data_IF_759506691979
#
_entry.id   IF_759506691979
#
_cell.length_a   1.000
_cell.length_b   1.000
_cell.length_c   1.000
_cell.angle_alpha   90.00
_cell.angle_beta   90.00
_cell.angle_gamma   90.00
#
_symmetry.space_group_name_H-M   'P 1'
#
loop_
_entity.id
_entity.type
_entity.pdbx_description
1 polymer ?
#
# COMPACT_ATOMS: atom_id res chain seq x y z
N UNK A 1 29.74 -1.82 0.00
CA UNK A 1 28.58 -2.24 -0.97
C UNK A 1 28.76 -3.51 -0.21
N UNK A 2 27.21 -4.34 0.48
CA UNK A 2 26.18 -4.90 0.81
C UNK A 2 26.27 -6.07 -0.15
N UNK A 3 26.69 -6.94 -0.33
CA UNK A 3 26.73 -8.02 -1.22
C UNK A 3 25.23 -8.75 -0.72
N UNK A 4 24.97 -10.06 -1.11
CA UNK A 4 23.56 -10.24 -0.93
C UNK A 4 23.84 -11.89 -1.63
N UNK A 5 23.60 -12.61 -0.58
CA UNK A 5 23.84 -14.26 -1.07
C UNK A 5 22.26 -14.57 -1.25
N UNK A 6 22.84 -15.57 -2.87
CA UNK A 6 21.85 -16.20 -3.15
C UNK A 6 22.14 -18.18 -3.14
N UNK A 7 21.32 -18.46 -2.13
CA UNK A 7 21.63 -19.97 -1.96
C UNK A 7 19.83 -20.90 -2.71
N UNK A 8 20.24 -22.00 -2.82
CA UNK A 8 19.95 -22.83 -3.38
C UNK A 8 19.79 -24.28 -3.33
N UNK A 9 19.12 -24.80 -3.59
CA UNK A 9 19.50 -26.55 -4.07
C UNK A 9 18.42 -26.89 -5.78
N UNK A 10 19.76 -27.58 -6.30
CA UNK A 10 19.08 -28.03 -7.68
C UNK A 10 18.48 -29.69 -7.46
N UNK A 11 17.40 -29.73 -8.14
CA UNK A 11 16.87 -30.57 -8.27
C UNK A 11 16.28 -31.30 -9.15
N UNK A 12 16.66 -32.31 -9.95
CA UNK A 12 16.46 -32.88 -11.32
C UNK A 12 15.34 -34.40 -11.25
N UNK A 13 14.57 -34.80 -12.19
CA UNK A 13 13.39 -35.36 -12.29
C UNK A 13 11.93 -34.78 -11.96
N UNK A 14 10.86 -35.35 -12.57
CA UNK A 14 9.41 -34.91 -12.73
C UNK A 14 8.94 -35.94 -11.41
N UNK A 15 9.37 -37.35 -11.59
CA UNK A 15 8.73 -38.18 -11.09
C UNK A 15 9.13 -38.42 -9.88
N UNK A 16 10.95 -38.62 -9.82
CA UNK A 16 11.41 -38.69 -8.43
C UNK A 16 12.53 -37.94 -8.42
N UNK A 17 12.40 -36.94 -6.96
CA UNK A 17 13.52 -36.03 -7.36
C UNK A 17 14.56 -36.58 -6.51
N UNK A 18 15.82 -35.55 -7.04
CA UNK A 18 17.09 -36.35 -7.31
C UNK A 18 17.93 -35.10 -7.33
N UNK A 19 18.83 -35.31 -6.91
CA UNK A 19 20.23 -34.43 -6.48
C UNK A 19 20.18 -33.67 -7.63
N UNK A 20 21.12 -32.54 -8.29
CA UNK A 20 21.68 -32.01 -9.76
C UNK A 20 22.78 -31.77 -8.80
N UNK A 21 23.56 -32.80 -8.68
CA UNK A 21 24.81 -32.81 -8.61
C UNK A 21 25.79 -32.11 -9.73
N UNK A 22 26.27 -30.63 -9.52
CA UNK A 22 27.02 -29.96 -10.81
C UNK A 22 26.43 -29.57 -11.98
N UNK A 23 24.82 -29.13 -11.82
CA UNK A 23 24.02 -28.18 -12.67
C UNK A 23 25.30 -26.66 -12.58
N UNK A 24 24.81 -26.35 -13.90
CA UNK A 24 25.44 -25.33 -14.56
C UNK A 24 24.52 -24.07 -14.19
N UNK A 25 24.87 -23.53 -13.22
CA UNK A 25 23.90 -22.29 -12.71
C UNK A 25 24.26 -20.95 -13.12
N UNK A 26 24.08 -20.06 -14.44
CA UNK A 26 23.90 -18.84 -14.89
C UNK A 26 23.07 -17.60 -14.08
N UNK A 27 23.75 -16.42 -13.78
CA UNK A 27 22.65 -15.69 -13.12
C UNK A 27 23.37 -14.63 -13.85
N UNK A 28 22.37 -13.52 -14.36
CA UNK A 28 22.14 -12.80 -15.21
C UNK A 28 21.15 -11.95 -14.74
N UNK A 29 21.64 -10.07 -14.97
CA UNK A 29 20.79 -9.27 -14.83
C UNK A 29 19.76 -9.08 -15.33
N UNK A 30 18.37 -8.87 -14.95
CA UNK A 30 17.28 -9.36 -15.43
C UNK A 30 16.82 -8.55 -16.48
N UNK A 31 17.48 -6.98 -16.44
CA UNK A 31 17.23 -6.09 -16.97
C UNK A 31 17.30 -5.74 -18.83
N UNK A 32 19.11 -6.42 -18.70
CA UNK A 32 19.90 -5.55 -19.55
C UNK A 32 20.53 -7.45 -19.58
N UNK A 33 20.13 -8.48 -19.43
CA UNK A 33 20.46 -9.69 -19.99
C UNK A 33 22.07 -10.60 -19.85
N UNK A 34 22.62 -9.45 -18.81
CA UNK A 34 23.91 -9.56 -19.18
C UNK A 34 24.54 -10.44 -17.62
N UNK A 35 25.70 -11.34 -17.83
CA UNK A 35 26.05 -11.61 -16.89
C UNK A 35 26.32 -10.84 -15.55
N UNK A 36 25.98 -11.30 -14.41
CA UNK A 36 26.89 -10.00 -13.03
C UNK A 36 28.00 -10.84 -12.28
N UNK A 37 28.30 -9.66 -12.09
CA UNK A 37 29.85 -10.20 -10.48
C UNK A 37 29.22 -11.11 -9.78
N UNK A 38 29.55 -12.32 -9.59
CA UNK A 38 29.77 -13.04 -8.26
C UNK A 38 30.74 -13.16 -7.46
N UNK A 39 30.53 -12.97 -5.75
CA UNK A 39 31.72 -13.65 -4.98
C UNK A 39 31.22 -14.59 -4.42
N UNK A 40 32.69 -15.73 -3.48
CA UNK A 40 32.36 -16.55 -3.11
C UNK A 40 32.24 -16.31 -1.67
N UNK A 41 32.53 -14.67 -1.26
CA UNK A 41 32.04 -14.60 0.14
C UNK A 41 31.09 -12.85 0.12
N UNK A 42 31.08 -12.78 1.32
CA UNK A 42 29.82 -11.44 1.32
C UNK A 42 30.82 -10.11 1.32
N UNK A 43 32.25 -10.18 2.00
CA UNK A 43 33.39 -8.54 1.54
C UNK A 43 33.46 -8.63 0.07
N UNK A 44 33.43 -9.65 -0.82
CA UNK A 44 33.62 -9.40 -2.01
C UNK A 44 34.89 -9.55 -2.58
N UNK A 45 35.42 -10.35 -1.73
CA UNK A 45 37.08 -10.54 -1.72
C UNK A 45 37.18 -11.38 -2.85
N UNK A 46 36.76 -12.56 -2.66
CA UNK A 46 36.80 -14.25 -3.65
C UNK A 46 36.00 -13.84 -5.02
N UNK A 47 36.48 -13.61 -6.24
CA UNK A 47 35.27 -13.82 -7.35
C UNK A 47 34.88 -14.91 -7.75
N UNK A 48 33.76 -15.04 -8.14
CA UNK A 48 33.11 -16.60 -8.58
C UNK A 48 32.71 -16.34 -10.34
N UNK A 49 32.89 -17.53 -10.78
CA UNK A 49 32.74 -17.70 -11.84
C UNK A 49 31.41 -17.71 -12.50
N UNK A 50 30.60 -17.14 -13.25
CA UNK A 50 29.23 -16.80 -13.86
C UNK A 50 29.55 -17.25 -15.45
N UNK A 51 29.20 -18.52 -15.77
CA UNK A 51 28.24 -19.46 -14.86
C UNK A 51 29.47 -19.99 -14.12
N UNK A 52 29.00 -20.61 -13.02
CA UNK A 52 29.44 -21.71 -12.14
C UNK A 52 28.96 -23.11 -12.24
N UNK A 53 29.16 -23.92 -11.41
CA UNK A 53 28.38 -25.32 -11.02
C UNK A 53 28.39 -25.36 -9.71
N UNK A 54 26.98 -25.72 -9.74
CA UNK A 54 26.52 -26.25 -8.38
C UNK A 54 27.65 -27.38 -7.63
N UNK A 55 27.52 -27.75 -5.94
CA UNK A 55 28.39 -28.95 -5.92
C UNK A 55 27.40 -29.99 -5.58
N UNK A 56 28.07 -31.28 -4.57
CA UNK A 56 28.20 -32.55 -5.32
C UNK A 56 26.96 -32.65 -4.32
N UNK A 57 26.65 -31.83 -3.59
CA UNK A 57 24.77 -31.99 -3.28
C UNK A 57 24.16 -31.48 -3.83
N UNK A 58 24.05 -30.70 -5.02
CA UNK A 58 23.43 -29.48 -5.98
C UNK A 58 22.94 -28.23 -4.93
N UNK A 59 23.84 -28.41 -4.35
CA UNK A 59 23.54 -26.47 -3.60
C UNK A 59 24.69 -25.62 -4.62
N UNK A 60 23.99 -24.72 -3.97
CA UNK A 60 24.91 -23.53 -4.52
C UNK A 60 25.29 -22.04 -3.54
N UNK A 61 25.75 -21.21 -2.97
CA UNK A 61 25.77 -20.13 -2.41
C UNK A 61 26.83 -19.04 -3.41
N UNK A 62 26.24 -17.97 -3.51
CA UNK A 62 26.85 -16.71 -4.28
C UNK A 62 26.47 -15.52 -3.83
N UNK A 63 27.59 -14.98 -3.95
CA UNK A 63 27.29 -13.25 -3.42
C UNK A 63 27.14 -12.55 -4.43
N UNK A 64 26.09 -11.71 -4.56
CA UNK A 64 26.13 -10.82 -5.87
C UNK A 64 25.89 -9.03 -5.12
N UNK A 65 26.13 -8.52 -5.72
CA UNK A 65 25.18 -6.70 -5.68
C UNK A 65 23.90 -6.61 -6.06
N UNK A 66 23.48 -6.46 -5.29
CA UNK A 66 21.80 -5.23 -5.28
C UNK A 66 21.21 -5.44 -6.40
N UNK A 67 20.75 -6.34 -7.10
CA UNK A 67 20.42 -5.99 -8.51
C UNK A 67 18.97 -7.20 -8.73
N UNK A 68 17.88 -7.00 -9.71
CA UNK A 68 16.99 -8.09 -10.33
C UNK A 68 17.89 -8.72 -11.08
N UNK A 69 17.68 -10.32 -11.09
CA UNK A 69 18.22 -11.12 -11.78
C UNK A 69 17.43 -12.52 -12.13
N UNK A 70 17.89 -12.99 -13.53
CA UNK A 70 17.28 -14.36 -13.74
C UNK A 70 18.62 -15.20 -13.38
N UNK A 71 18.03 -16.28 -13.06
CA UNK A 71 18.89 -17.58 -12.27
C UNK A 71 17.87 -18.52 -13.15
N UNK A 72 19.25 -18.89 -14.39
CA UNK A 72 19.07 -19.98 -15.03
C UNK A 72 19.80 -21.42 -14.65
N UNK A 73 19.40 -22.43 -14.44
CA UNK A 73 20.01 -23.27 -13.93
C UNK A 73 19.78 -24.94 -14.97
N UNK A 74 20.79 -25.46 -15.35
CA UNK A 74 21.15 -26.36 -16.35
C UNK A 74 21.49 -27.72 -15.78
N UNK A 75 20.71 -28.57 -15.95
CA UNK A 75 21.37 -30.11 -15.96
C UNK A 75 20.94 -31.44 -16.82
N UNK A 76 21.79 -32.38 -17.07
CA UNK A 76 21.16 -33.61 -17.41
C UNK A 76 20.14 -33.26 -18.92
N UNK A 77 20.01 -31.83 -19.46
CA UNK A 77 19.53 -31.40 -20.78
C UNK A 77 18.46 -30.62 -20.26
N UNK A 78 18.16 -30.65 -18.93
CA UNK A 78 16.88 -29.90 -18.62
C UNK A 78 17.16 -28.39 -17.91
N UNK A 79 16.47 -27.78 -18.15
CA UNK A 79 16.55 -26.02 -17.88
C UNK A 79 15.29 -25.94 -17.00
N UNK A 80 15.66 -25.43 -15.87
CA UNK A 80 14.93 -24.18 -14.82
C UNK A 80 15.09 -22.46 -14.95
N UNK A 81 14.26 -21.97 -14.97
CA UNK A 81 14.40 -20.29 -14.70
C UNK A 81 13.65 -19.58 -13.63
N UNK A 82 14.21 -19.11 -12.94
CA UNK A 82 13.53 -17.78 -12.06
C UNK A 82 13.62 -16.95 -12.63
N UNK A 83 12.74 -16.59 -12.92
CA UNK A 83 12.87 -15.22 -13.52
C UNK A 83 12.81 -13.87 -12.74
N UNK A 84 13.45 -12.85 -12.54
CA UNK A 84 13.06 -11.36 -11.74
C UNK A 84 13.19 -11.76 -10.33
N UNK A 85 14.16 -12.41 -10.04
CA UNK A 85 14.55 -12.19 -8.81
C UNK A 85 15.19 -11.30 -7.84
N UNK A 86 14.61 -10.77 -7.01
CA UNK A 86 15.10 -9.52 -6.58
C UNK A 86 16.19 -9.94 -5.27
N UNK A 87 17.41 -9.26 -5.08
CA UNK A 87 18.47 -9.58 -4.41
C UNK A 87 18.68 -8.56 -3.55
N UNK A 88 17.74 -7.32 -3.63
CA UNK A 88 18.21 -5.90 -2.58
C UNK A 88 18.12 -6.29 -1.47
N UNK A 89 17.62 -7.26 -0.85
CA UNK A 89 17.81 -8.12 0.74
C UNK A 89 16.84 -6.98 1.46
N UNK A 90 15.71 -6.68 0.40
CA UNK A 90 14.14 -6.43 1.54
C UNK A 90 13.24 -7.64 1.02
N UNK A 91 13.21 -8.90 1.50
CA UNK A 91 12.50 -9.70 0.92
C UNK A 91 10.87 -9.42 1.21
N UNK A 92 10.75 -8.68 1.84
CA UNK A 92 9.10 -7.81 2.21
C UNK A 92 8.62 -6.89 1.05
N UNK A 93 9.71 -6.28 0.04
CA UNK A 93 9.86 -4.39 -0.61
C UNK A 93 9.05 -3.80 0.11
N UNK A 94 10.30 -3.42 1.32
CA UNK A 94 9.88 -2.50 1.94
C UNK A 94 10.87 -1.16 2.11
N UNK A 95 11.65 -1.36 0.88
CA UNK A 95 12.16 -0.17 -0.15
C UNK A 95 11.50 0.97 -0.52
N UNK A 96 10.60 0.85 -0.93
CA UNK A 96 9.26 1.70 -1.34
C UNK A 96 8.63 2.22 0.09
N UNK A 97 8.41 3.49 -0.06
CA UNK A 97 7.85 4.04 0.56
C UNK A 97 6.53 4.01 1.18
N UNK A 98 6.05 4.31 -0.34
CA UNK A 98 4.64 4.47 -0.34
C UNK A 98 3.68 3.06 0.00
N UNK A 99 2.93 3.43 0.94
CA UNK A 99 1.68 2.57 1.00
C UNK A 99 0.67 2.74 -0.07
N UNK A 100 0.57 1.25 -0.47
CA UNK A 100 -0.65 1.15 -1.16
C UNK A 100 -0.37 1.73 -2.90
N UNK A 101 1.10 1.82 -3.19
CA UNK A 101 1.02 2.71 -4.57
C UNK A 101 0.80 1.63 -5.72
N UNK A 102 0.56 0.49 -5.60
CA UNK A 102 0.28 -0.66 -6.54
C UNK A 102 -1.63 -0.26 -6.74
N UNK A 103 -1.79 0.05 -5.64
CA UNK A 103 -3.27 0.14 -5.75
C UNK A 103 -4.20 -1.49 -5.37
N UNK A 104 -3.67 -2.22 -5.01
CA UNK A 104 -4.26 -3.66 -4.56
C UNK A 104 -5.53 -4.07 -3.21
N UNK A 105 -5.58 -2.64 -2.28
CA UNK A 105 -6.37 -2.49 -1.31
C UNK A 105 -6.90 -1.04 -1.37
N UNK A 106 -8.67 -1.63 -1.20
CA UNK A 106 -9.85 -0.57 -1.87
C UNK A 106 -10.89 -0.75 -0.06
N UNK A 107 -10.92 -1.31 0.74
CA UNK A 107 -11.60 -1.16 1.93
C UNK A 107 -12.47 -0.05 1.66
N UNK A 108 -12.48 0.61 1.97
CA UNK A 108 -13.11 2.75 1.66
C UNK A 108 -14.61 2.35 0.38
N UNK A 109 -14.10 1.79 -0.42
CA UNK A 109 -14.82 1.30 -1.56
C UNK A 109 -14.17 1.78 -2.84
N UNK A 110 -14.77 1.74 -4.13
CA UNK A 110 -14.05 1.21 -5.27
C UNK A 110 -14.59 3.04 -6.10
N UNK A 111 -14.73 3.61 -5.48
CA UNK A 111 -15.50 5.04 -6.29
C UNK A 111 -15.52 6.27 -5.24
N UNK A 112 -14.75 7.09 -5.39
CA UNK A 112 -15.15 9.05 -4.72
C UNK A 112 -15.48 9.87 -5.53
N UNK A 113 -16.49 10.72 -5.00
CA UNK A 113 -16.41 12.04 -5.43
C UNK A 113 -16.35 12.76 -4.30
N UNK A 114 -15.90 12.81 -3.53
CA UNK A 114 -15.51 13.95 -2.15
C UNK A 114 -13.74 14.26 -2.28
N UNK A 115 -13.43 15.34 -1.47
CA UNK A 115 -12.19 15.53 -1.08
C UNK A 115 -12.02 14.41 -0.01
N UNK A 116 -10.93 13.62 -0.17
CA UNK A 116 -10.77 12.70 1.00
C UNK A 116 -9.86 11.40 0.83
N UNK A 117 -9.71 10.67 2.16
CA UNK A 117 -8.82 9.43 1.77
C UNK A 117 -9.66 8.49 0.78
N UNK A 118 -8.83 7.82 -0.17
CA UNK A 118 -9.64 6.82 -1.22
C UNK A 118 -8.13 5.87 -1.40
N UNK A 119 -8.73 4.11 -1.97
CA UNK A 119 -7.45 3.68 -1.89
C UNK A 119 -6.67 3.21 -0.66
N UNK A 120 -7.48 3.21 0.04
CA UNK A 120 -7.04 3.30 1.91
C UNK A 120 -5.35 3.90 1.92
N UNK A 121 -4.59 4.58 1.55
CA UNK A 121 -3.53 5.81 2.32
C UNK A 121 -3.94 6.84 1.73
N UNK A 122 -4.33 7.19 0.66
CA UNK A 122 -3.69 8.02 -0.45
C UNK A 122 -5.07 9.14 -0.14
N UNK A 123 -5.06 10.64 -0.33
CA UNK A 123 -5.73 11.23 -0.18
C UNK A 123 -6.36 12.19 -2.20
N UNK A 124 -7.62 12.46 -2.17
CA UNK A 124 -7.75 12.58 -2.91
C UNK A 124 -8.04 14.37 -3.02
N UNK A 125 -7.55 15.23 -3.53
CA UNK A 125 -7.71 16.56 -2.97
C UNK A 125 -8.01 17.47 -4.49
N UNK A 126 -9.35 17.52 -4.56
CA UNK A 126 -10.13 18.04 -6.23
C UNK A 126 -10.61 19.45 -5.63
N UNK A 127 -11.40 19.71 -6.69
CA UNK A 127 -12.27 21.05 -6.76
C UNK A 127 -13.08 21.06 -8.22
N UNK A 128 -14.50 21.35 -7.82
CA UNK A 128 -15.37 20.99 -9.00
C UNK A 128 -15.68 19.56 -8.98
N UNK A 129 -16.27 18.92 -10.04
CA UNK A 129 -16.77 17.76 -10.37
C UNK A 129 -15.81 16.75 -10.86
N UNK A 130 -15.04 15.81 -9.65
CA UNK A 130 -14.40 15.11 -10.00
C UNK A 130 -14.57 13.55 -9.28
N UNK A 131 -14.39 12.42 -9.99
CA UNK A 131 -14.34 11.05 -9.37
C UNK A 131 -13.09 10.18 -9.96
N UNK A 132 -12.38 9.50 -8.53
CA UNK A 132 -11.55 8.90 -8.60
C UNK A 132 -12.41 7.44 -8.56
N UNK A 133 -11.79 6.69 -9.54
CA UNK A 133 -12.48 5.30 -9.19
C UNK A 133 -10.99 4.14 -9.48
N UNK A 134 -11.21 3.16 -9.07
CA UNK A 134 -10.32 2.03 -9.52
C UNK A 134 -10.74 1.21 -10.48
N UNK A 135 -9.45 1.04 -11.36
CA UNK A 135 -10.35 0.51 -12.54
C UNK A 135 -9.02 -0.84 -12.65
N UNK A 136 -9.06 -1.86 -13.57
CA UNK A 136 -8.40 -3.60 -13.97
C UNK A 136 -8.43 -3.36 -15.27
N UNK A 137 -8.96 -2.48 -16.43
CA UNK A 137 -8.47 -2.53 -17.74
C UNK A 137 -7.27 -2.42 -18.25
N UNK A 138 -6.45 -3.03 -18.76
CA UNK A 138 -4.64 -3.25 -19.15
C UNK A 138 -4.11 -2.01 -18.15
N UNK A 139 -3.93 -2.66 -16.96
CA UNK A 139 -3.22 -2.09 -15.65
C UNK A 139 -1.48 -2.33 -16.35
N UNK A 140 -0.91 -1.99 -16.06
CA UNK A 140 0.75 -1.80 -16.41
C UNK A 140 1.32 -3.17 -15.98
N UNK A 141 2.12 -3.90 -16.56
CA UNK A 141 2.54 -5.01 -16.10
C UNK A 141 3.33 -5.25 -14.82
N UNK A 142 2.59 -6.20 -13.61
CA UNK A 142 3.24 -6.30 -12.29
C UNK A 142 2.17 -5.35 -11.69
N UNK A 143 1.11 -4.53 -11.79
CA UNK A 143 -0.24 -4.22 -11.08
C UNK A 143 -1.61 -5.16 -11.69
N UNK A 144 -2.50 -5.42 -11.17
CA UNK A 144 -3.86 -5.67 -10.83
C UNK A 144 -4.96 -4.23 -11.47
N UNK A 145 -4.58 -3.30 -10.24
CA UNK A 145 -5.27 -2.42 -10.25
C UNK A 145 -4.31 -1.02 -10.50
N UNK A 146 -5.35 0.09 -11.36
CA UNK A 146 -5.32 1.46 -10.80
C UNK A 146 -5.74 2.11 -10.48
N UNK A 147 -5.62 3.97 -10.42
CA UNK A 147 -6.75 4.33 -9.92
C UNK A 147 -6.73 5.61 -10.96
N UNK A 148 -8.51 6.09 -11.43
CA UNK A 148 -8.43 6.87 -13.00
C UNK A 148 -9.16 8.04 -12.29
N UNK A 149 -8.68 9.27 -12.53
CA UNK A 149 -9.53 10.56 -12.57
C UNK A 149 -9.79 11.28 -13.42
N UNK A 150 -11.44 10.98 -13.09
CA UNK A 150 -12.48 11.66 -14.25
C UNK A 150 -12.69 12.66 -13.62
N UNK A 151 -13.09 13.85 -14.88
CA UNK A 151 -13.50 15.10 -14.62
C UNK A 151 -14.92 15.05 -15.48
N UNK A 152 -16.23 15.72 -14.55
CA UNK A 152 -17.57 15.15 -14.71
C UNK A 152 -18.13 16.91 -14.99
N UNK A 153 -17.31 17.88 -15.07
CA UNK A 153 -17.60 19.41 -15.36
C UNK A 153 -16.09 20.08 -15.80
N UNK A 154 -15.99 21.29 -16.83
CA UNK A 154 -15.40 22.02 -16.91
C UNK A 154 -14.55 22.89 -16.27
N UNK A 155 -14.88 22.51 -15.51
CA UNK A 155 -13.62 23.66 -14.01
C UNK A 155 -13.14 22.27 -12.88
N UNK A 156 -12.71 21.05 -13.31
CA UNK A 156 -12.58 19.69 -12.43
C UNK A 156 -11.13 20.09 -12.50
N UNK A 157 -10.83 19.90 -10.94
CA UNK A 157 -9.05 19.54 -10.80
C UNK A 157 -9.25 18.75 -10.10
N UNK A 158 -7.95 17.35 -9.75
CA UNK A 158 -7.73 16.45 -9.12
C UNK A 158 -6.40 16.31 -8.59
N UNK A 159 -5.49 16.13 -7.60
CA UNK A 159 -4.58 15.43 -7.06
C UNK A 159 -4.71 14.42 -6.17
N UNK A 160 -4.01 13.84 -6.70
CA UNK A 160 -3.35 12.76 -5.79
C UNK A 160 -2.76 12.88 -4.62
N UNK A 161 -2.87 12.85 -3.57
CA UNK A 161 -1.58 13.03 -2.51
C UNK A 161 -1.74 11.97 -1.60
N UNK A 162 0.15 11.65 -1.37
CA UNK A 162 0.76 10.95 -0.49
C UNK A 162 1.30 11.26 0.72
N UNK A 163 0.79 11.51 2.05
CA UNK A 163 1.80 12.39 3.17
C UNK A 163 2.23 11.01 4.06
N UNK A 164 3.34 11.37 4.12
CA UNK A 164 4.58 10.29 5.14
C UNK A 164 4.92 11.10 6.30
N UNK A 165 5.02 10.75 7.63
CA UNK A 165 5.20 10.74 8.84
C UNK A 165 6.29 11.09 9.71
N UNK A 166 6.94 11.53 10.50
CA UNK A 166 7.96 11.93 10.86
C UNK A 166 8.98 10.76 11.10
N UNK A 167 7.83 9.27 11.42
CA UNK A 167 8.62 8.07 11.81
C UNK A 167 8.69 7.44 10.63
N UNK A 168 8.08 7.72 9.16
CA UNK A 168 8.63 7.44 8.16
C UNK A 168 9.81 8.40 7.84
N UNK A 169 9.51 9.43 7.73
CA UNK A 169 10.86 10.03 7.28
C UNK A 169 11.74 9.87 7.82
N UNK A 170 12.19 9.71 8.95
CA UNK A 170 13.42 9.40 9.65
C UNK A 170 14.21 8.49 8.74
N UNK A 171 13.97 7.39 8.02
CA UNK A 171 14.53 6.73 7.42
C UNK A 171 15.33 7.00 6.21
N UNK A 172 14.63 8.69 5.53
CA UNK A 172 15.07 8.91 4.30
C UNK A 172 15.84 10.08 4.51
N UNK A 173 15.52 10.63 5.63
CA UNK A 173 16.43 12.06 6.14
C UNK A 173 18.37 11.52 5.86
N UNK A 174 18.90 12.54 4.73
CA UNK A 174 20.11 12.37 4.07
C UNK A 174 19.87 11.72 3.33
N UNK A 175 19.15 11.61 2.94
CA UNK A 175 19.34 10.33 1.69
C UNK A 175 18.40 10.80 0.19
N UNK A 176 19.54 10.67 -1.17
CA UNK A 176 18.89 10.91 -2.30
C UNK A 176 17.46 10.09 -2.12
N UNK A 177 16.03 10.82 -2.51
CA UNK A 177 15.33 9.37 -2.77
C UNK A 177 14.77 9.82 -4.01
N UNK A 178 14.03 8.42 -4.54
CA UNK A 178 13.02 8.84 -6.13
C UNK A 178 11.73 8.40 -6.14
N UNK A 179 10.75 9.31 -6.17
CA UNK A 179 9.46 9.15 -6.69
C UNK A 179 9.47 8.10 -8.27
N UNK A 180 8.66 7.98 -8.62
CA UNK A 180 8.66 7.21 -9.64
C UNK A 180 7.42 6.63 -9.86
N UNK A 181 6.37 7.21 -10.67
CA UNK A 181 5.04 6.40 -11.38
C UNK A 181 5.31 6.43 -12.86
N UNK A 182 3.76 5.72 -13.10
CA UNK A 182 3.10 5.16 -14.69
C UNK A 182 1.68 6.03 -14.65
N UNK A 183 1.65 6.80 -15.80
CA UNK A 183 0.75 7.84 -15.84
C UNK A 183 0.34 7.63 -17.43
N UNK A 184 -1.09 7.75 -17.95
CA UNK A 184 -1.46 7.98 -18.94
C UNK A 184 -2.58 8.79 -18.97
N UNK A 185 -3.42 8.82 -20.24
CA UNK A 185 -4.96 9.67 -20.09
C UNK A 185 -5.47 9.75 -21.53
N UNK A 186 -6.70 10.10 -21.06
CA UNK A 186 -7.45 9.61 -22.58
C UNK A 186 -7.17 11.10 -23.82
N UNK A 187 -7.49 10.73 -25.04
CA UNK A 187 -7.67 11.60 -26.33
C UNK A 187 -8.13 12.99 -25.82
N UNK A 188 -9.11 13.23 -24.72
CA UNK A 188 -9.38 14.82 -24.34
C UNK A 188 -8.88 15.17 -23.47
N UNK A 189 -8.14 14.94 -22.62
CA UNK A 189 -7.58 15.60 -21.44
C UNK A 189 -6.77 16.65 -22.37
N UNK A 190 -6.61 17.79 -21.61
CA UNK A 190 -6.25 19.20 -22.23
C UNK A 190 -5.03 19.56 -21.30
N UNK A 191 -4.70 18.60 -20.04
CA UNK A 191 -4.39 19.60 -19.16
C UNK A 191 -2.56 18.48 -19.27
N UNK A 192 -1.49 19.00 -18.49
CA UNK A 192 -0.37 18.29 -17.88
C UNK A 192 -0.32 18.09 -16.51
N UNK A 193 0.63 17.00 -16.32
CA UNK A 193 0.70 16.85 -14.56
C UNK A 193 1.90 17.41 -14.10
N UNK A 194 1.54 17.67 -12.99
CA UNK A 194 2.87 18.03 -12.06
C UNK A 194 3.40 16.68 -10.73
N UNK A 195 4.13 16.30 -10.76
CA UNK A 195 4.62 15.70 -9.40
C UNK A 195 5.50 16.86 -8.52
N UNK A 196 5.08 16.70 -7.27
CA UNK A 196 6.09 17.58 -6.37
C UNK A 196 5.93 16.52 -5.15
N UNK A 197 7.40 17.19 -4.81
CA UNK A 197 7.57 16.47 -3.38
C UNK A 197 8.14 17.65 -2.39
N UNK A 198 7.55 17.77 -1.22
CA UNK A 198 7.16 19.21 -0.53
C UNK A 198 7.71 18.35 0.88
N UNK A 199 8.37 19.29 1.89
CA UNK A 199 8.38 19.13 3.29
C UNK A 199 7.74 19.97 4.14
N UNK A 200 7.38 19.50 5.49
CA UNK A 200 6.98 20.13 6.73
C UNK A 200 8.06 20.33 7.46
N UNK A 201 8.40 21.27 8.12
CA UNK A 201 9.28 21.25 9.72
C UNK A 201 9.00 21.29 10.88
N UNK A 202 7.27 21.02 10.92
CA UNK A 202 6.87 21.32 12.56
C UNK A 202 5.87 20.37 12.41
N UNK A 203 4.87 19.60 11.78
CA UNK A 203 3.91 18.52 11.97
C UNK A 203 4.04 17.14 11.26
N UNK A 204 3.29 16.18 11.50
CA UNK A 204 2.79 15.12 11.50
C UNK A 204 1.42 15.59 10.76
N UNK A 205 1.11 15.86 9.65
CA UNK A 205 -0.11 16.95 9.50
C UNK A 205 -0.32 16.51 7.63
N UNK A 206 -1.23 16.41 7.03
CA UNK A 206 -1.90 16.30 5.83
C UNK A 206 -1.89 17.93 5.53
N UNK A 207 -2.95 18.23 6.58
CA UNK A 207 -3.36 19.70 5.79
C UNK A 207 -2.94 20.82 6.79
N UNK A 208 -2.42 22.03 6.73
CA UNK A 208 -1.78 23.11 7.88
C UNK A 208 -0.32 23.20 7.80
N UNK A 209 0.41 24.27 8.58
CA UNK A 209 2.14 23.95 8.44
C UNK A 209 2.12 24.33 7.51
N UNK A 210 3.49 24.85 7.05
CA UNK A 210 4.37 26.01 6.20
C UNK A 210 4.98 24.62 5.81
N UNK A 211 4.25 24.03 4.47
CA UNK A 211 4.89 23.42 3.21
C UNK A 211 6.12 24.10 2.32
N UNK A 212 7.11 23.56 2.33
CA UNK A 212 8.05 23.51 1.14
C UNK A 212 8.71 22.76 0.26
N UNK A 213 8.25 23.32 -1.09
CA UNK A 213 8.35 22.53 -2.01
C UNK A 213 9.92 22.19 -2.54
N UNK A 214 10.07 20.77 -2.50
CA UNK A 214 11.47 20.45 -2.46
C UNK A 214 12.04 20.17 -3.83
N UNK A 215 11.20 19.51 -4.47
CA UNK A 215 11.18 19.40 -6.45
C UNK A 215 10.22 19.19 -6.75
N UNK A 216 10.20 19.29 -8.14
CA UNK A 216 9.09 19.24 -8.90
C UNK A 216 9.41 18.45 -10.55
N UNK A 217 8.39 18.02 -11.23
CA UNK A 217 8.52 17.18 -12.55
C UNK A 217 7.25 18.15 -13.18
N UNK A 218 7.41 18.36 -14.00
CA UNK A 218 5.96 18.54 -14.93
C UNK A 218 6.06 17.74 -16.47
N UNK A 219 5.29 16.84 -16.40
CA UNK A 219 4.71 15.99 -17.80
C UNK A 219 3.71 16.48 -18.51
N UNK A 220 4.18 17.10 -19.91
CA UNK A 220 3.45 18.03 -20.37
C UNK A 220 2.53 16.77 -20.88
N UNK A 221 1.10 17.69 -21.22
CA UNK A 221 0.58 17.04 -22.11
C UNK A 221 0.50 15.40 -23.36
N UNK A 222 1.31 16.17 -24.52
CA UNK A 222 1.57 15.45 -25.59
C UNK A 222 2.69 14.22 -25.16
N UNK A 223 3.68 14.19 -23.99
CA UNK A 223 4.57 13.16 -23.68
C UNK A 223 3.74 11.95 -22.95
N UNK A 224 2.48 12.23 -22.41
CA UNK A 224 1.37 11.01 -21.54
C UNK A 224 1.05 10.60 -23.14
N UNK A 225 0.71 8.95 -23.05
CA UNK A 225 0.43 7.87 -23.48
C UNK A 225 -1.12 8.65 -23.48
N UNK A 226 -1.61 8.44 -24.31
CA UNK A 226 -2.87 8.89 -25.00
C UNK A 226 -3.87 7.47 -25.78
N UNK A 227 -5.00 7.00 -25.67
CA UNK A 227 -5.94 6.15 -26.24
C UNK A 227 -7.17 5.83 -25.59
N UNK A 228 -7.72 5.11 -26.14
CA UNK A 228 -8.90 4.28 -25.74
C UNK A 228 -9.06 3.05 -25.51
N UNK A 229 -8.91 1.81 -24.67
CA UNK A 229 -8.03 2.11 -23.71
C UNK A 229 -6.69 2.61 -24.33
N UNK A 230 -5.71 3.08 -23.35
CA UNK A 230 -4.44 2.85 -24.17
C UNK A 230 -3.66 2.16 -23.79
N UNK A 231 -2.96 0.59 -24.21
CA UNK A 231 -2.43 -0.08 -23.50
C UNK A 231 -0.45 -0.09 -23.11
N UNK A 232 -0.50 1.46 -23.14
CA UNK A 232 1.03 1.73 -22.25
C UNK A 232 1.03 2.43 -21.74
N UNK A 233 2.08 2.97 -20.88
CA UNK A 233 2.31 3.99 -19.96
C UNK A 233 3.27 4.56 -19.51
N UNK A 234 3.43 5.74 -19.20
CA UNK A 234 4.62 6.65 -19.32
C UNK A 234 5.20 7.04 -18.34
N UNK A 235 6.22 6.39 -18.03
CA UNK A 235 6.99 6.60 -16.65
C UNK A 235 7.27 7.73 -16.32
N UNK A 236 6.99 8.25 -15.18
CA UNK A 236 7.52 9.45 -14.82
C UNK A 236 8.48 9.46 -13.39
N UNK A 237 9.62 10.18 -13.58
CA UNK A 237 10.37 10.14 -12.43
C UNK A 237 10.71 11.79 -11.60
N UNK A 238 10.86 11.71 -10.37
CA UNK A 238 10.80 12.74 -10.02
C UNK A 238 12.74 12.16 -8.80
N UNK A 239 13.68 13.06 -8.81
CA UNK A 239 14.50 12.95 -7.53
C UNK A 239 14.79 14.23 -6.80
N UNK A 240 14.95 13.61 -5.49
CA UNK A 240 15.14 14.68 -4.33
C UNK A 240 15.68 14.27 -3.27
N UNK A 241 16.31 15.52 -2.73
CA UNK A 241 16.96 14.94 -1.43
C UNK A 241 16.73 15.33 -0.05
N UNK A 242 16.35 14.44 0.47
CA UNK A 242 15.45 14.62 1.70
C UNK A 242 17.10 15.20 2.99
N UNK A 243 16.26 16.40 3.16
CA UNK A 243 17.80 17.09 4.61
C UNK A 243 17.52 15.95 6.04
N UNK A 244 18.93 16.00 6.02
CA UNK A 244 19.32 15.97 7.75
C UNK A 244 19.42 16.89 8.32
N UNK A 245 18.31 17.90 8.74
CA UNK A 245 18.46 19.72 9.32
C UNK A 245 17.45 19.80 10.51
N UNK A 246 16.49 18.86 11.01
CA UNK A 246 15.06 18.58 11.33
C UNK A 246 14.07 19.34 10.91
N UNK A 247 14.23 19.76 9.57
CA UNK A 247 13.09 20.66 8.74
C UNK A 247 12.31 19.36 7.67
N UNK A 248 12.26 18.45 8.15
CA UNK A 248 11.77 17.38 7.17
C UNK A 248 10.96 16.66 7.91
N UNK A 249 10.46 17.08 9.26
CA UNK A 249 9.46 16.04 9.88
C UNK A 249 8.23 15.21 9.56
N UNK A 250 7.60 15.86 8.25
CA UNK A 250 7.01 15.62 7.18
C UNK A 250 7.21 15.77 6.03
N UNK A 251 6.91 14.64 4.97
CA UNK A 251 7.03 14.76 3.40
C UNK A 251 5.67 14.43 2.85
N UNK A 252 5.70 14.86 1.70
CA UNK A 252 4.39 14.75 1.10
C UNK A 252 4.54 14.74 -0.24
N UNK A 253 4.03 13.84 -1.09
CA UNK A 253 4.07 13.76 -2.70
C UNK A 253 2.81 13.98 -3.36
N UNK A 254 2.49 15.05 -3.94
CA UNK A 254 1.77 15.40 -4.99
C UNK A 254 2.03 15.07 -6.17
N UNK A 255 1.04 14.67 -6.69
CA UNK A 255 0.98 14.71 -8.61
C UNK A 255 -0.85 15.23 -9.07
N UNK A 256 -0.83 16.26 -9.39
CA UNK A 256 -1.58 16.85 -9.72
C UNK A 256 -1.60 17.43 -11.12
N UNK A 257 -2.63 17.74 -11.58
CA UNK A 257 -3.50 18.56 -13.10
C UNK A 257 -2.79 20.01 -12.83
N UNK A 258 -1.83 20.38 -14.29
CA UNK A 258 -1.72 21.65 -13.67
C UNK A 258 -2.66 23.07 -14.20
N UNK A 259 -3.64 21.93 -15.14
CA UNK A 259 -4.77 23.12 -15.13
C UNK A 259 -6.24 22.48 -15.18
N UNK A 260 -7.17 23.30 -14.94
CA UNK A 260 -8.34 22.69 -14.91
C UNK A 260 -9.13 22.00 -15.77
N UNK A 261 -9.46 20.69 -16.06
CA UNK A 261 -9.93 20.46 -17.32
C UNK A 261 -11.43 19.83 -17.70
N UNK A 262 -11.63 19.98 -18.97
CA UNK A 262 -13.25 19.57 -19.28
C UNK A 262 -13.57 18.26 -18.98
N UNK A 263 -14.94 18.16 -19.03
CA UNK A 263 -15.88 17.32 -19.13
C UNK A 263 -15.66 15.82 -20.08
N UNK A 264 -15.67 14.73 -19.52
CA UNK A 264 -15.53 13.42 -19.79
C UNK A 264 -13.72 13.68 -20.20
N UNK A 265 -12.68 14.50 -19.46
CA UNK A 265 -11.57 14.87 -19.39
C UNK A 265 -11.25 13.40 -18.35
N UNK A 266 -9.64 12.50 -18.61
CA UNK A 266 -9.07 11.54 -17.49
C UNK A 266 -7.49 11.67 -17.75
N UNK A 267 -7.33 11.25 -16.31
CA UNK A 267 -5.70 10.66 -16.27
C UNK A 267 -5.56 9.53 -15.00
N UNK A 268 -4.67 8.76 -15.56
CA UNK A 268 -4.98 7.14 -14.99
C UNK A 268 -3.22 7.22 -14.26
N UNK A 269 -3.01 6.93 -12.91
CA UNK A 269 -1.95 6.77 -11.88
C UNK A 269 -2.08 5.09 -11.31
N UNK A 270 -0.58 4.43 -11.57
CA UNK A 270 -0.38 3.22 -11.65
C UNK A 270 1.17 3.35 -10.63
N UNK A 271 1.48 2.44 -10.03
CA UNK A 271 2.80 1.79 -9.57
C UNK A 271 3.76 2.86 -8.97
N UNK A 272 2.98 3.53 -8.06
CA UNK A 272 3.83 4.35 -6.96
C UNK A 272 4.76 4.20 -6.48
N UNK A 273 6.05 4.39 -5.85
CA UNK A 273 6.74 4.17 -5.78
C UNK A 273 7.82 5.46 -4.67
N UNK A 274 8.13 5.56 -3.90
CA UNK A 274 9.22 6.21 -3.10
C UNK A 274 10.34 5.83 -2.52
N UNK A 275 11.49 6.03 -2.87
CA UNK A 275 12.80 4.80 -2.97
C UNK A 275 13.66 5.56 -2.86
N UNK A 276 14.89 4.93 -1.76
CA UNK A 276 16.25 5.23 -1.63
C UNK A 276 17.04 5.00 -3.36
N UNK A 277 17.80 6.15 -3.95
CA UNK A 277 18.66 5.96 -5.05
C UNK A 277 17.86 5.28 -6.73
N UNK A 278 18.65 4.85 -7.21
CA UNK A 278 17.99 4.86 -8.23
C UNK A 278 17.19 5.56 -9.71
N UNK A 279 17.64 5.46 -10.96
CA UNK A 279 16.58 5.31 -12.23
C UNK A 279 15.92 4.48 -12.80
N UNK A 280 16.10 2.97 -12.53
CA UNK A 280 15.96 2.24 -13.32
C UNK A 280 15.40 0.63 -12.00
N UNK A 281 14.50 1.04 -11.50
CA UNK A 281 13.90 -0.51 -11.26
C UNK A 281 12.47 -0.54 -11.07
N UNK A 282 12.27 -1.74 -11.58
CA UNK A 282 10.95 -2.19 -11.73
C UNK A 282 9.88 -1.69 -10.42
N UNK A 283 9.03 -1.86 -10.54
CA UNK A 283 8.01 -1.28 -9.45
C UNK A 283 7.90 -2.71 -8.42
N UNK A 284 8.33 -2.56 -7.09
CA UNK A 284 8.37 -2.75 -6.38
C UNK A 284 6.97 -3.44 -5.33
N UNK A 285 6.47 -4.77 -5.57
CA UNK A 285 5.27 -5.12 -4.91
C UNK A 285 5.58 -6.04 -3.84
N UNK A 286 4.15 -5.66 -3.10
CA UNK A 286 4.51 -5.86 -1.23
C UNK A 286 3.49 -7.08 -1.47
N UNK A 287 3.80 -8.61 -1.11
CA UNK A 287 2.82 -9.55 -1.34
C UNK A 287 1.27 -8.73 -0.29
N UNK A 288 0.00 -9.27 -0.82
CA UNK A 288 -1.13 -8.51 -0.28
C UNK A 288 -1.77 -8.54 1.17
N UNK A 289 -1.26 -9.40 1.79
CA UNK A 289 -1.08 -9.37 3.30
C UNK A 289 -0.66 -8.22 4.06
N UNK A 290 0.68 -8.17 3.04
CA UNK A 290 1.48 -7.32 3.95
C UNK A 290 0.69 -5.81 3.70
N UNK A 291 0.23 -5.65 2.49
CA UNK A 291 -0.12 -4.19 2.20
C UNK A 291 -1.30 -3.78 2.85
N UNK A 292 -2.22 -5.16 3.07
CA UNK A 292 -3.32 -5.03 3.58
C UNK A 292 -3.22 -4.32 5.40
N UNK A 293 -1.86 -5.49 5.79
CA UNK A 293 -1.99 -5.13 6.71
C UNK A 293 -1.26 -3.61 7.31
N UNK A 294 -0.29 -2.81 6.56
CA UNK A 294 0.08 -1.27 6.45
C UNK A 294 -0.82 -0.77 6.43
N UNK A 295 -1.86 -1.35 5.27
CA UNK A 295 -3.57 0.26 5.18
C UNK A 295 -4.06 -0.67 6.51
N UNK A 296 -4.00 -1.34 7.49
CA UNK A 296 -5.29 -1.34 8.75
C UNK A 296 -4.88 -0.29 9.19
N UNK A 297 -3.52 -0.51 9.59
CA UNK A 297 -2.88 0.82 10.93
C UNK A 297 -3.24 2.23 10.34
N UNK A 298 -4.14 2.41 9.15
CA UNK A 298 -4.84 3.76 9.11
C UNK A 298 -6.32 3.75 8.73
N UNK A 299 -6.57 2.65 8.84
CA UNK A 299 -8.21 1.98 8.76
C UNK A 299 -8.22 1.02 8.36
N UNK A 300 -9.44 0.35 9.17
CA UNK A 300 -10.03 -1.21 9.71
C UNK A 300 -11.05 -0.70 9.42
N UNK A 301 -11.58 -1.81 9.26
CA UNK A 301 -13.05 -2.56 9.47
C UNK A 301 -13.54 -3.99 10.58
N UNK A 302 -13.97 -3.40 11.72
CA UNK A 302 -13.91 -4.31 12.36
C UNK A 302 -15.30 -5.71 11.95
N UNK A 303 -16.37 -5.23 11.39
CA UNK A 303 -17.31 -6.13 11.14
C UNK A 303 -18.03 -5.69 9.67
N UNK A 304 -18.40 -6.44 9.24
CA UNK A 304 -18.49 -6.70 7.82
C UNK A 304 -19.73 -7.88 7.52
N UNK A 305 -21.01 -7.19 6.61
CA UNK A 305 -21.39 -8.09 6.23
C UNK A 305 -22.58 -9.28 6.47
N UNK A 306 -22.44 -9.94 7.53
CA UNK A 306 -22.79 -11.11 8.32
C UNK A 306 -23.87 -10.93 9.59
N UNK A 307 -25.14 -10.58 9.40
CA UNK A 307 -26.20 -10.46 10.75
C UNK A 307 -25.56 -11.87 11.89
N UNK A 308 -26.11 -11.45 13.18
CA UNK A 308 -25.94 -12.24 14.15
C UNK A 308 -24.33 -12.30 14.49
N UNK A 309 -23.39 -11.80 13.41
CA UNK A 309 -21.74 -12.38 14.10
C UNK A 309 -21.46 -11.61 15.63
N UNK A 310 -20.92 -12.12 16.30
CA UNK A 310 -20.07 -11.46 17.71
C UNK A 310 -19.28 -10.38 17.53
N UNK A 311 -19.60 -9.61 17.99
CA UNK A 311 -18.69 -8.13 18.03
C UNK A 311 -17.78 -8.01 18.76
N UNK A 312 -18.25 -8.76 20.23
CA UNK A 312 -17.51 -8.39 21.81
C UNK A 312 -18.16 -8.72 22.88
N UNK A 313 -17.77 -8.94 23.61
CA UNK A 313 -18.17 -9.19 24.99
C UNK A 313 -18.91 -8.07 25.94
N UNK A 314 -20.25 -8.14 25.95
CA UNK A 314 -21.40 -7.12 27.14
C UNK A 314 -21.16 -7.23 28.46
N UNK A 315 -22.02 -6.14 29.09
CA UNK A 315 -22.10 -6.04 30.46
C UNK A 315 -23.25 -5.20 31.26
N UNK A 316 -24.54 -5.52 31.23
CA UNK A 316 -25.55 -3.96 31.76
C UNK A 316 -24.98 -3.41 33.31
N UNK A 317 -24.60 -1.83 32.94
CA UNK A 317 -24.07 -1.31 34.18
C UNK A 317 -25.47 -0.67 34.89
N UNK A 318 -26.47 -0.63 34.37
CA UNK A 318 -27.61 -0.04 34.98
C UNK A 318 -28.86 -0.30 33.95
N UNK A 319 -29.86 -0.32 34.48
CA UNK A 319 -31.05 -0.91 33.78
C UNK A 319 -31.03 -0.05 32.10
N UNK A 320 -30.65 0.51 32.19
CA UNK A 320 -30.98 1.53 30.59
C UNK A 320 -29.44 1.74 29.85
N UNK A 321 -28.62 1.02 30.40
CA UNK A 321 -27.12 1.28 29.85
C UNK A 321 -26.48 -0.17 29.67
N UNK A 322 -25.97 -0.55 28.51
CA UNK A 322 -25.07 -1.72 28.33
C UNK A 322 -23.73 -1.07 27.95
N UNK A 323 -22.81 -1.47 27.77
CA UNK A 323 -21.54 -1.79 27.46
C UNK A 323 -20.63 -3.02 27.14
N UNK A 324 -20.05 -2.43 25.89
CA UNK A 324 -18.90 -3.89 25.52
C UNK A 324 -18.16 -3.29 25.08
N UNK A 325 -16.92 -4.35 25.12
CA UNK A 325 -15.31 -3.74 25.34
C UNK A 325 -14.97 -4.60 23.54
N UNK A 326 -14.95 -4.19 22.31
CA UNK A 326 -14.62 -4.76 21.13
C UNK A 326 -13.08 -4.89 20.86
N UNK A 327 -12.42 -5.95 20.86
CA UNK A 327 -11.04 -5.47 20.03
C UNK A 327 -10.95 -4.98 19.10
N UNK A 328 -10.19 -4.23 18.77
CA UNK A 328 -9.20 -3.14 17.60
C UNK A 328 -7.87 -3.99 17.10
N UNK A 329 -7.74 -3.74 16.13
CA UNK A 329 -6.67 -3.83 15.09
C UNK A 329 -5.72 -2.73 16.04
N UNK A 330 -3.97 -2.89 15.91
CA UNK A 330 -3.21 -1.88 16.50
C UNK A 330 -3.64 -0.87 15.23
N UNK A 331 -3.55 0.55 15.57
CA UNK A 331 -3.82 1.64 14.80
C UNK A 331 -2.80 2.95 14.84
N UNK A 332 -2.59 3.09 13.81
CA UNK A 332 -1.31 4.07 13.82
C UNK A 332 -1.28 5.49 14.70
N UNK A 333 -2.60 6.04 14.96
CA UNK A 333 -2.92 7.11 15.73
C UNK A 333 -4.08 6.51 16.85
N UNK A 334 -4.93 7.60 17.57
CA UNK A 334 -6.51 7.59 17.95
C UNK A 334 -7.53 7.64 17.00
N UNK A 335 -7.61 6.31 16.48
CA UNK A 335 -8.48 6.53 15.84
C UNK A 335 -10.17 6.85 16.00
N UNK A 336 -10.92 7.56 14.83
CA UNK A 336 -11.85 7.93 14.79
C UNK A 336 -12.85 6.74 14.58
N UNK A 337 -13.62 6.54 15.53
CA UNK A 337 -14.47 5.33 14.88
C UNK A 337 -15.76 5.92 15.04
N UNK A 338 -16.17 5.15 13.59
CA UNK A 338 -17.59 5.24 13.12
C UNK A 338 -18.39 3.99 13.01
N UNK A 339 -19.77 4.00 12.47
CA UNK A 339 -20.58 2.63 12.72
C UNK A 339 -21.35 2.83 11.89
N UNK A 340 -22.25 1.74 11.21
CA UNK A 340 -23.29 1.59 10.72
C UNK A 340 -24.79 2.33 11.15
N UNK A 341 -26.33 2.17 11.41
CA UNK A 341 -26.65 2.51 11.89
C UNK A 341 -26.97 1.61 13.33
N UNK A 342 -27.35 2.31 14.58
CA UNK A 342 -27.51 1.03 15.51
C UNK A 342 -28.47 0.78 15.38
N UNK A 343 -29.15 0.84 14.82
CA UNK A 343 -30.44 -0.35 14.20
C UNK A 343 -29.44 -1.76 13.73
N UNK A 344 -28.82 -1.48 13.57
CA UNK A 344 -27.99 -2.71 12.82
C UNK A 344 -26.77 -3.39 13.89
N UNK A 345 -27.46 -3.43 14.90
CA UNK A 345 -26.43 -4.36 15.63
C UNK A 345 -27.21 -4.32 17.00
N UNK A 346 -27.40 -5.32 17.92
CA UNK A 346 -28.57 -5.45 19.01
C UNK A 346 -27.67 -6.23 20.37
N UNK A 347 -27.63 -6.46 21.23
CA UNK A 347 -27.31 -6.74 22.57
C UNK A 347 -28.08 -7.99 22.78
N UNK A 348 -27.66 -9.02 22.97
CA UNK A 348 -28.05 -10.63 23.48
C UNK A 348 -27.41 -11.14 24.83
N UNK A 349 -28.65 -10.75 25.76
CA UNK A 349 -28.32 -11.13 27.15
C UNK A 349 -29.89 -12.13 27.36
N UNK A 350 -29.49 -13.40 28.24
CA UNK A 350 -30.02 -14.18 28.53
C UNK A 350 -31.33 -14.85 27.45
N UNK A 351 -30.63 -14.95 26.72
CA UNK A 351 -31.26 -15.58 25.22
C UNK A 351 -32.23 -15.01 24.44
N UNK A 352 -32.02 -13.85 24.78
CA UNK A 352 -32.98 -12.20 24.11
C UNK A 352 -32.19 -11.64 23.54
N UNK A 353 -32.68 -10.79 22.43
CA UNK A 353 -32.29 -9.51 21.89
C UNK A 353 -33.10 -8.25 22.01
N UNK A 354 -31.93 -7.65 22.24
CA UNK A 354 -32.55 -5.85 22.33
C UNK A 354 -31.61 -5.36 21.64
N UNK A 355 -32.60 -4.37 20.81
CA UNK A 355 -31.88 -3.47 19.79
C UNK A 355 -30.92 -2.61 20.11
N UNK A 356 -29.73 -2.15 19.25
CA UNK A 356 -29.38 -0.92 19.98
C UNK A 356 -29.98 0.90 19.66
N UNK A 357 -29.76 1.55 20.75
CA UNK A 357 -30.47 2.80 20.29
C UNK A 357 -29.32 3.44 19.86
N UNK A 358 -28.60 4.46 21.37
CA UNK A 358 -28.10 5.75 21.48
C UNK A 358 -26.61 5.09 21.65
N UNK A 359 -25.97 4.10 21.16
CA UNK A 359 -24.56 4.12 20.81
C UNK A 359 -23.52 5.20 20.48
N UNK A 360 -22.99 5.55 21.75
CA UNK A 360 -21.55 5.83 21.38
C UNK A 360 -20.13 5.03 21.62
N UNK A 361 -19.04 5.07 20.66
CA UNK A 361 -17.82 4.65 20.41
C UNK A 361 -16.99 5.41 20.83
N UNK A 362 -15.74 4.80 21.34
CA UNK A 362 -14.41 5.65 21.91
C UNK A 362 -13.47 4.73 21.69
N UNK A 363 -12.51 5.09 20.88
CA UNK A 363 -11.38 4.37 20.85
C UNK A 363 -10.38 4.12 21.83
N UNK A 364 -9.67 3.32 22.42
CA UNK A 364 -9.02 3.13 23.41
C UNK A 364 -7.62 2.36 22.75
N UNK A 365 -6.40 3.16 22.55
CA UNK A 365 -5.68 2.73 21.70
C UNK A 365 -4.60 1.50 22.52
N UNK A 366 -4.43 2.10 23.48
CA UNK A 366 -3.66 1.41 25.07
C UNK A 366 -3.67 0.29 25.07
N UNK A 367 -5.63 0.24 24.87
CA UNK A 367 -5.84 -1.14 25.39
C UNK A 367 -6.11 -2.17 24.27
N UNK A 368 -5.86 -1.69 23.42
CA UNK A 368 -6.18 -2.08 21.93
C UNK A 368 -7.41 -2.30 21.25
N UNK A 369 -8.81 -1.39 22.13
CA UNK A 369 -9.79 -1.90 22.23
C UNK A 369 -11.22 -0.69 21.80
N UNK A 370 -12.11 -1.26 21.22
CA UNK A 370 -13.39 0.17 21.38
C UNK A 370 -14.48 0.39 22.20
N UNK A 371 -14.68 0.46 23.04
CA UNK A 371 -15.63 0.91 24.25
C UNK A 371 -16.96 1.56 23.69
N UNK A 372 -17.68 0.22 23.60
CA UNK A 372 -18.91 0.85 23.17
C UNK A 372 -20.40 1.14 24.31
N UNK A 373 -20.75 2.40 24.45
CA UNK A 373 -21.81 2.58 25.37
C UNK A 373 -23.19 2.94 24.88
N UNK A 374 -23.97 2.11 25.16
CA UNK A 374 -25.41 2.04 24.41
C UNK A 374 -26.25 2.56 26.14
N UNK A 375 -27.11 3.57 25.61
CA UNK A 375 -28.27 4.47 26.31
C UNK A 375 -29.25 4.26 26.12
N UNK A 376 -30.46 4.20 27.09
CA UNK A 376 -31.56 3.97 26.83
C UNK A 376 -32.05 2.67 26.67
N UNK A 377 -31.72 1.50 26.23
CA UNK A 377 -31.72 -0.06 26.01
C UNK A 377 -32.85 -0.32 27.26
N UNK A 378 -34.17 -0.86 26.55
CA UNK A 378 -35.11 -1.47 27.22
C UNK A 378 -34.83 -2.39 27.82
N UNK A 379 -35.58 -3.06 29.04
CA UNK A 379 -35.40 -4.64 29.63
C UNK A 379 -33.99 -5.31 30.03
N UNK A 380 -33.02 -4.27 30.39
CA UNK A 380 -31.84 -5.26 30.82
C UNK A 380 -32.26 -4.80 32.79
N UNK A 381 -31.43 -6.04 33.19
CA UNK A 381 -30.87 -6.57 34.52
C UNK A 381 -29.39 -5.79 34.43
N UNK A 382 -29.38 -5.23 35.80
CA UNK A 382 -27.84 -4.75 36.02
C UNK A 382 -27.37 -6.22 36.32
N UNK A 383 -25.72 -6.32 35.90
CA UNK A 383 -24.94 -7.61 35.97
C UNK A 383 -25.38 -8.72 35.40
N UNK A 384 -26.26 -8.35 34.30
CA UNK A 384 -26.41 -9.39 33.48
C UNK A 384 -24.73 -9.59 32.42
N UNK A 385 -24.51 -10.14 31.93
CA UNK A 385 -23.54 -10.78 31.18
C UNK A 385 -23.96 -11.21 29.60
N UNK A 386 -23.37 -10.52 28.97
CA UNK A 386 -24.13 -11.07 27.22
C UNK A 386 -22.88 -10.69 26.30
N UNK A 387 -23.20 -10.18 24.79
CA UNK A 387 -22.63 -9.85 23.81
C UNK A 387 -23.34 -8.89 22.97
N UNK A 388 -22.34 -7.81 22.80
CA UNK A 388 -23.19 -7.42 21.57
C UNK A 388 -22.52 -8.25 19.83
N UNK A 389 -23.81 -8.09 19.41
CA UNK A 389 -23.89 -8.60 17.99
C UNK A 389 -24.10 -7.79 16.63
N UNK A 390 -23.90 -7.81 15.35
CA UNK A 390 -24.61 -7.32 14.37
C UNK A 390 -26.12 -8.16 14.30
N UNK A 391 -26.93 -7.28 14.20
CA UNK A 391 -28.14 -7.31 13.61
C UNK A 391 -28.62 -7.65 11.99
N UNK A 392 -27.73 -6.93 11.26
CA UNK A 392 -28.23 -6.92 9.60
C UNK A 392 -26.74 -7.19 9.40
N UNK A 393 -26.71 -7.36 7.69
CA UNK A 393 -25.26 -7.73 7.07
C UNK A 393 -24.57 -6.03 6.90
N UNK A 394 -25.60 -5.32 7.54
CA UNK A 394 -25.45 -3.60 6.92
C UNK A 394 -24.30 -3.20 7.96
N UNK A 395 -24.42 -4.14 9.26
CA UNK A 395 -23.88 -3.82 10.44
C UNK A 395 -21.77 -4.07 10.39
N UNK A 396 -21.10 -2.13 10.47
CA UNK A 396 -20.17 -2.06 10.34
C UNK A 396 -19.36 -1.31 11.58
N UNK A 397 -18.21 -1.49 11.80
CA UNK A 397 -17.46 -0.19 12.76
C UNK A 397 -16.28 -0.28 12.13
N UNK A 398 -15.65 1.16 12.05
CA UNK A 398 -14.85 1.84 10.95
C UNK A 398 -14.10 2.57 11.98
N UNK A 399 -12.60 1.96 11.85
CA UNK A 399 -11.40 3.06 12.70
C UNK A 399 -10.81 3.73 11.94
N UNK A 400 -11.25 4.87 11.63
CA UNK A 400 -10.01 6.16 10.83
C UNK A 400 -8.86 6.36 11.20
N UNK A 401 -8.06 6.07 11.51
CA UNK A 401 -6.48 6.81 12.08
C UNK A 401 -5.82 7.82 10.93
N UNK A 402 -6.27 8.62 9.74
CA UNK A 402 -5.20 9.40 8.72
C UNK A 402 -4.97 10.23 9.81
N UNK A 403 -3.97 11.17 8.71
CA UNK A 403 -4.07 11.81 9.07
C UNK A 403 -4.85 13.22 8.68
N UNK A 404 -4.87 14.25 9.10
CA UNK A 404 -6.11 15.29 9.31
C UNK A 404 -5.20 16.68 8.49
#
# INVERSE_FOLDING_TARGET
>A
MVLRAIQSTVLTGTTNLAIAAGATVTIKDAVTGLNISLWEDIAGATPESNPFTADSNGQFLVYANPARVQITVTSGGNTRIWEDVDLHGDPLGLRNKVINGGFPVWKRGTSFSASGYFADRHFLNKSGTLTCTRESTTPPVGSEFYAKFLSGAASSFGNFEHTFESTDVEDMKGKRMTLSFKIRRNSAFSSGIRATVRRNGTANTRSGGSWTVMATEDTANGDMVSGVPPTTWTQVRLTVDIPNDATANGVQIIIQQLVVTGNAEYWEIAQIEFKEGGSDSSFETRPLWLEESLCDWFYAIIQTGVASRYVGPAGVHVTTIALAVIPAPPMRGTATVTRSAAADFEWFFRNAATQSVNASLAHNRDLKSIQWTDTGVAGLTVGDGGQLRSKTGSAQIILDAELT
#
